data_IF_558421292860
#
_entry.id   IF_558421292860
#
_cell.length_a   1.000
_cell.length_b   1.000
_cell.length_c   1.000
_cell.angle_alpha   90.00
_cell.angle_beta   90.00
_cell.angle_gamma   90.00
#
_symmetry.space_group_name_H-M   'P 1'
#
loop_
_entity.id
_entity.type
_entity.pdbx_description
1 polymer ?
#
# COMPACT_ATOMS: atom_id res chain seq x y z
N UNK A 1 -9.26 -14.29 -18.48
CA UNK A 1 -9.39 -14.85 -16.84
C UNK A 1 -10.32 -13.33 -16.59
N UNK A 2 -10.64 -14.40 -14.82
CA UNK A 2 -11.88 -13.58 -14.46
C UNK A 2 -11.14 -12.49 -13.60
N UNK A 3 -11.17 -11.38 -13.47
CA UNK A 3 -10.39 -10.05 -12.21
C UNK A 3 -10.86 -10.75 -10.61
N UNK A 4 -9.51 -10.46 -9.96
CA UNK A 4 -9.36 -11.50 -8.64
C UNK A 4 -10.36 -10.63 -7.68
N UNK A 5 -11.27 -11.14 -7.24
CA UNK A 5 -12.24 -10.34 -6.27
C UNK A 5 -11.29 -9.84 -5.23
N UNK A 6 -11.34 -9.13 -4.05
CA UNK A 6 -10.76 -8.44 -3.15
C UNK A 6 -11.13 -9.72 -1.93
N UNK A 7 -9.77 -10.27 -1.04
CA UNK A 7 -9.98 -10.80 0.21
C UNK A 7 -9.21 -10.73 1.00
N UNK A 8 -9.39 -10.94 2.39
CA UNK A 8 -8.85 -11.40 3.63
C UNK A 8 -8.36 -9.40 4.04
N UNK A 9 -6.88 -9.29 4.35
CA UNK A 9 -7.26 -7.84 5.19
C UNK A 9 -6.64 -6.64 3.98
N UNK A 10 -7.15 -6.52 3.09
CA UNK A 10 -7.32 -6.11 1.53
C UNK A 10 -7.92 -4.61 2.55
N UNK A 11 -7.90 -3.28 1.37
CA UNK A 11 -9.07 -2.42 2.00
C UNK A 11 -10.19 -2.42 2.04
N UNK A 12 -10.63 -2.15 2.64
CA UNK A 12 -12.52 -2.31 2.90
C UNK A 12 -13.19 -1.78 1.34
N UNK A 13 -12.37 -0.74 0.44
CA UNK A 13 -13.01 0.04 -0.52
C UNK A 13 -12.59 -1.26 -1.82
N UNK A 14 -11.48 -1.59 -1.72
CA UNK A 14 -11.30 -2.28 -3.20
C UNK A 14 -11.91 -3.19 -3.29
N UNK A 15 -12.55 -3.31 -4.51
CA UNK A 15 -13.30 -4.35 -4.93
C UNK A 15 -12.59 -5.86 -5.39
N UNK A 16 -11.16 -5.81 -6.43
CA UNK A 16 -10.75 -6.19 -7.26
C UNK A 16 -9.08 -5.92 -7.06
N UNK A 17 -8.54 -7.03 -7.09
CA UNK A 17 -6.86 -6.94 -7.92
C UNK A 17 -6.44 -7.14 -9.11
N UNK A 18 -5.84 -6.71 -9.68
CA UNK A 18 -4.91 -7.09 -11.28
C UNK A 18 -3.66 -6.95 -11.18
N UNK A 19 -2.95 -8.13 -11.24
CA UNK A 19 -1.05 -7.84 -11.59
C UNK A 19 -0.65 -8.34 -12.58
N UNK A 20 -0.18 -7.66 -13.74
CA UNK A 20 0.04 -8.03 -14.78
C UNK A 20 2.07 -8.22 -14.30
N UNK A 21 2.66 -7.30 -13.09
CA UNK A 21 4.03 -7.60 -12.90
C UNK A 21 3.79 -9.27 -11.66
N UNK A 22 4.20 -9.70 -11.54
CA UNK A 22 4.50 -10.52 -10.34
C UNK A 22 6.35 -11.27 -10.25
N UNK A 23 6.76 -11.60 -9.47
CA UNK A 23 7.55 -12.14 -8.69
C UNK A 23 8.62 -11.42 -7.56
N UNK A 24 10.08 -11.36 -7.77
CA UNK A 24 10.86 -10.73 -6.75
C UNK A 24 10.79 -9.20 -6.62
N UNK A 25 10.31 -8.65 -5.79
CA UNK A 25 10.10 -7.17 -5.68
C UNK A 25 11.90 -6.75 -4.98
N UNK A 26 12.43 -5.64 -5.72
CA UNK A 26 13.57 -5.42 -4.84
C UNK A 26 13.80 -4.55 -3.58
N UNK A 27 12.55 -4.24 -3.42
CA UNK A 27 12.44 -3.74 -2.20
C UNK A 27 13.04 -4.42 -0.84
N UNK A 28 12.61 -5.84 -1.05
CA UNK A 28 13.20 -6.51 -0.12
C UNK A 28 12.66 -6.63 1.35
N UNK A 29 11.37 -5.48 1.70
CA UNK A 29 10.75 -5.85 2.76
C UNK A 29 10.59 -6.99 3.72
N UNK A 30 11.44 -7.46 5.02
CA UNK A 30 11.00 -8.44 5.52
C UNK A 30 9.90 -8.62 6.24
N UNK A 31 9.10 -7.50 6.29
CA UNK A 31 7.79 -8.34 6.78
C UNK A 31 6.78 -8.33 4.93
N UNK A 32 7.25 -8.38 4.09
CA UNK A 32 6.21 -8.63 2.61
C UNK A 32 5.53 -9.67 2.83
N UNK A 33 4.16 -9.35 2.95
CA UNK A 33 3.56 -10.70 3.15
C UNK A 33 3.49 -11.95 1.86
N UNK A 34 4.08 -11.58 0.68
CA UNK A 34 4.02 -12.30 -0.44
C UNK A 34 5.57 -13.42 -0.07
N UNK A 35 6.07 -13.05 1.09
CA UNK A 35 7.24 -14.14 1.22
C UNK A 35 6.57 -15.80 1.87
N UNK A 36 5.47 -15.58 2.68
CA UNK A 36 4.65 -16.59 3.13
C UNK A 36 4.29 -17.22 2.08
N UNK A 37 4.23 -17.35 0.62
CA UNK A 37 3.97 -17.94 -0.58
C UNK A 37 5.11 -18.87 -0.69
N UNK A 38 6.16 -18.74 -0.10
CA UNK A 38 7.26 -19.22 -0.03
C UNK A 38 8.72 -18.14 -1.41
N UNK A 39 9.63 -18.99 -1.85
CA UNK A 39 10.36 -17.88 -2.77
C UNK A 39 9.79 -17.98 -4.00
N UNK A 40 9.78 -16.46 -4.12
CA UNK A 40 9.25 -16.09 -5.20
C UNK A 40 10.22 -15.96 -6.78
N UNK A 41 9.45 -16.39 -7.63
CA UNK A 41 10.40 -16.60 -9.13
C UNK A 41 10.78 -14.72 -9.50
N UNK A 42 12.03 -14.79 -9.97
CA UNK A 42 12.56 -13.34 -10.77
C UNK A 42 11.21 -12.73 -11.32
N UNK A 43 11.19 -11.41 -11.47
CA UNK A 43 10.24 -10.70 -12.01
C UNK A 43 9.62 -10.71 -12.93
N UNK A 44 8.58 -10.73 -13.70
CA UNK A 44 8.39 -11.25 -14.96
C UNK A 44 7.00 -10.39 -15.34
N UNK A 45 6.76 -10.44 -16.76
CA UNK A 45 5.14 -10.06 -16.70
C UNK A 45 4.60 -10.83 -17.13
N UNK A 46 3.14 -11.07 -16.63
CA UNK A 46 2.47 -12.06 -17.00
C UNK A 46 1.07 -11.61 -18.24
N UNK A 47 1.95 -12.38 -19.25
CA UNK A 47 0.93 -11.87 -20.16
C UNK A 47 -0.19 -12.05 -20.43
N UNK A 48 -0.82 -13.23 -19.85
CA UNK A 48 -1.89 -13.18 -19.83
C UNK A 48 -3.17 -12.46 -18.88
N UNK A 49 -2.13 -11.74 -18.11
CA UNK A 49 -2.83 -10.85 -17.65
C UNK A 49 -3.75 -9.72 -18.35
N UNK A 50 -3.05 -9.39 -19.63
CA UNK A 50 -3.25 -8.16 -20.58
C UNK A 50 -4.50 -8.93 -21.75
N UNK A 51 -5.01 -9.96 -21.16
CA UNK A 51 -6.46 -10.25 -21.33
C UNK A 51 -7.32 -10.71 -20.69
N UNK A 52 -7.53 -9.79 -19.40
CA UNK A 52 -8.73 -9.86 -18.43
C UNK A 52 -9.44 -9.04 -18.76
N UNK A 53 -10.72 -8.92 -18.68
CA UNK A 53 -11.41 -8.16 -18.69
C UNK A 53 -11.07 -7.47 -17.66
N UNK A 54 -11.23 -6.60 -17.23
CA UNK A 54 -11.34 -5.23 -16.06
C UNK A 54 -12.72 -5.05 -15.57
N UNK A 55 -14.11 -5.11 -16.43
CA UNK A 55 -15.12 -5.03 -16.17
C UNK A 55 -15.33 -3.29 -16.09
N UNK A 56 -16.85 -2.95 -15.58
CA UNK A 56 -16.61 -1.25 -15.23
C UNK A 56 -17.14 -1.03 -13.80
N UNK A 57 -17.00 -0.01 -13.29
CA UNK A 57 -17.17 0.57 -11.88
C UNK A 57 -16.76 -0.19 -10.98
N UNK A 58 -15.79 -1.30 -11.16
CA UNK A 58 -14.71 -1.65 -10.04
C UNK A 58 -13.54 -0.63 -9.41
N UNK A 59 -13.20 -0.57 -8.26
CA UNK A 59 -12.02 -0.28 -7.68
C UNK A 59 -11.01 -1.45 -8.13
N UNK A 60 -10.29 -1.51 -8.42
CA UNK A 60 -9.05 -2.27 -8.72
C UNK A 60 -7.68 -1.74 -8.11
N UNK A 61 -7.41 -2.49 -7.47
CA UNK A 61 -5.43 -2.56 -6.24
C UNK A 61 -4.89 -3.26 -7.91
N UNK A 62 -3.87 -2.26 -8.73
CA UNK A 62 -3.11 -2.57 -9.46
C UNK A 62 -1.83 -3.23 -8.97
N UNK A 63 -0.70 -4.24 -9.20
CA UNK A 63 0.61 -4.73 -8.47
C UNK A 63 0.28 -5.26 -6.80
N UNK A 64 -0.68 -5.60 -6.44
CA UNK A 64 -0.77 -6.24 -4.76
C UNK A 64 0.06 -7.05 -4.38
N UNK A 65 0.91 -8.10 -5.53
CA UNK A 65 1.51 -8.64 -5.18
C UNK A 65 2.90 -8.33 -5.13
N UNK A 66 2.85 -7.57 -5.93
CA UNK A 66 4.71 -7.08 -6.34
C UNK A 66 4.33 -5.04 -6.51
N UNK A 67 5.12 -4.58 -6.60
CA UNK A 67 5.17 -3.22 -6.12
C UNK A 67 5.88 -2.90 -7.81
N UNK A 68 5.18 -2.06 -8.69
CA UNK A 68 5.14 -2.21 -9.73
C UNK A 68 6.07 -0.77 -10.34
N UNK A 69 6.64 -0.26 -9.12
CA UNK A 69 7.16 1.12 -9.23
C UNK A 69 8.45 0.86 -8.84
N UNK A 70 9.04 -0.47 -8.05
CA UNK A 70 10.22 -0.98 -7.54
C UNK A 70 11.69 -0.61 -8.64
N UNK A 71 12.26 -0.50 -7.83
CA UNK A 71 13.69 -0.05 -9.01
C UNK A 71 13.74 -1.33 -10.47
N UNK A 72 13.99 -2.48 -9.57
CA UNK A 72 14.13 -3.18 -10.80
C UNK A 72 12.93 -3.69 -11.94
N UNK A 73 11.60 -3.25 -11.77
CA UNK A 73 10.99 -2.74 -12.64
C UNK A 73 11.48 -2.56 -14.03
N UNK A 74 10.92 -3.17 -15.38
CA UNK A 74 11.17 -2.12 -16.54
C UNK A 74 10.07 -1.09 -16.81
N UNK A 75 10.30 0.29 -17.00
CA UNK A 75 9.83 1.43 -17.41
C UNK A 75 8.45 0.62 -18.46
N UNK A 76 8.54 -0.11 -19.93
CA UNK A 76 7.92 -0.63 -20.67
C UNK A 76 6.70 -1.08 -19.97
N UNK A 77 6.98 -2.20 -18.60
CA UNK A 77 6.06 -2.54 -18.07
C UNK A 77 5.18 -2.36 -17.26
N UNK A 78 5.65 -1.50 -17.31
CA UNK A 78 4.48 -0.23 -16.21
C UNK A 78 3.68 0.48 -16.93
N UNK A 79 4.52 0.58 -18.06
CA UNK A 79 3.59 1.50 -19.51
C UNK A 79 2.45 0.66 -19.77
N UNK A 80 2.54 -0.55 -20.46
CA UNK A 80 1.60 -1.46 -20.60
C UNK A 80 0.60 -1.57 -20.08
N UNK A 81 0.90 -1.74 -18.50
CA UNK A 81 0.18 -1.96 -17.37
C UNK A 81 -0.63 -0.99 -17.27
N UNK A 82 -0.21 0.64 -17.60
CA UNK A 82 -1.04 1.61 -17.54
C UNK A 82 -2.21 1.43 -18.34
N UNK A 83 -1.32 1.76 -20.02
CA UNK A 83 -2.21 1.87 -20.88
C UNK A 83 -3.54 0.85 -20.53
N UNK A 84 -3.24 -0.53 -20.83
CA UNK A 84 -4.25 -1.52 -20.67
C UNK A 84 -5.40 -1.12 -19.97
N UNK A 85 -4.90 -0.72 -18.33
CA UNK A 85 -6.12 -0.27 -17.57
C UNK A 85 -6.91 1.26 -18.34
N UNK A 86 -6.24 2.10 -18.81
CA UNK A 86 -6.97 3.18 -19.69
C UNK A 86 -8.23 2.12 -20.55
N UNK A 87 -8.19 1.88 -20.89
CA UNK A 87 -9.13 1.17 -21.96
C UNK A 87 -10.32 0.78 -21.33
N UNK A 88 -10.29 0.76 -19.81
CA UNK A 88 -11.39 0.27 -18.99
C UNK A 88 -11.70 1.42 -18.15
N UNK A 89 -11.64 2.40 -18.85
CA UNK A 89 -11.43 4.13 -17.84
C UNK A 89 -12.86 4.30 -16.70
N UNK A 90 -13.63 3.36 -16.66
CA UNK A 90 -15.11 3.62 -15.88
C UNK A 90 -14.85 3.20 -14.69
N UNK A 91 -13.52 2.11 -14.66
CA UNK A 91 -12.46 2.14 -13.06
C UNK A 91 -12.36 2.92 -12.77
N UNK A 92 -12.08 2.85 -11.13
CA UNK A 92 -11.00 3.51 -10.46
C UNK A 92 -10.14 2.15 -10.02
N UNK A 93 -8.74 3.06 -10.31
CA UNK A 93 -7.52 2.66 -10.37
C UNK A 93 -6.29 2.77 -8.89
N UNK A 94 -6.49 1.85 -7.68
CA UNK A 94 -5.55 2.39 -6.78
C UNK A 94 -4.20 1.83 -7.14
N UNK A 95 -3.03 2.81 -6.91
CA UNK A 95 -1.70 2.46 -7.44
C UNK A 95 -0.83 2.60 -6.16
N UNK A 96 -0.06 1.72 -5.74
CA UNK A 96 0.34 1.65 -4.19
C UNK A 96 1.74 1.87 -4.78
N UNK A 97 3.08 2.52 -3.98
CA UNK A 97 4.23 1.99 -3.97
C UNK A 97 5.26 2.46 -2.92
N UNK A 98 5.98 1.92 -2.35
CA UNK A 98 6.91 2.59 -1.48
C UNK A 98 8.34 3.46 -2.30
N UNK A 99 8.04 3.58 -4.01
CA UNK A 99 8.97 4.44 -4.72
C UNK A 99 8.22 5.52 -5.76
N UNK A 100 7.16 5.94 -4.20
CA UNK A 100 6.62 7.14 -5.15
C UNK A 100 7.17 8.16 -6.42
N UNK A 101 8.41 8.59 -6.02
CA UNK A 101 9.14 9.18 -7.27
C UNK A 101 9.25 8.49 -8.59
N UNK A 102 9.69 7.08 -8.31
CA UNK A 102 9.47 6.45 -10.03
C UNK A 102 8.21 6.46 -10.34
N UNK A 103 7.01 6.67 -8.88
CA UNK A 103 5.68 6.36 -10.08
C UNK A 103 5.10 8.24 -10.10
N UNK A 104 5.66 9.10 -9.79
CA UNK A 104 5.36 10.42 -10.23
C UNK A 104 5.83 10.36 -11.71
N UNK A 105 6.71 9.91 -12.35
CA UNK A 105 6.47 9.76 -13.51
C UNK A 105 5.50 9.74 -14.64
N UNK A 106 5.31 8.78 -13.96
CA UNK A 106 3.26 7.85 -14.90
C UNK A 106 2.23 8.19 -14.47
N UNK A 107 1.90 9.82 -13.67
CA UNK A 107 0.96 10.55 -13.04
C UNK A 107 0.67 10.86 -14.14
N UNK A 108 0.91 11.82 -15.05
CA UNK A 108 0.11 11.74 -16.73
C UNK A 108 -0.24 10.63 -17.41
N UNK A 109 -0.53 9.90 -16.98
CA UNK A 109 -0.83 8.83 -17.86
C UNK A 109 -2.41 7.60 -16.76
N UNK A 110 -2.31 7.89 -15.66
CA UNK A 110 -3.06 7.22 -14.56
C UNK A 110 -4.62 7.42 -15.06
N UNK A 111 -4.68 8.57 -15.41
CA UNK A 111 -6.15 8.63 -15.76
C UNK A 111 -7.08 9.54 -14.14
N UNK A 112 -8.06 10.10 -14.68
CA UNK A 112 -8.65 11.05 -13.61
C UNK A 112 -9.16 10.09 -12.69
N UNK A 113 -9.71 9.20 -12.67
CA UNK A 113 -10.20 8.59 -11.66
C UNK A 113 -9.27 7.56 -10.75
N UNK A 114 -7.54 7.87 -10.96
CA UNK A 114 -6.87 7.05 -10.58
C UNK A 114 -6.84 7.39 -8.85
N UNK A 115 -6.44 6.59 -8.36
CA UNK A 115 -5.69 6.53 -6.49
C UNK A 115 -4.32 6.38 -6.20
N UNK A 116 -3.84 7.01 -5.98
CA UNK A 116 -2.24 6.94 -5.67
C UNK A 116 -2.18 6.66 -3.53
N UNK A 117 -0.99 5.91 -3.77
CA UNK A 117 -1.16 5.44 -2.19
C UNK A 117 0.33 4.89 -2.22
N UNK A 118 0.81 5.31 -1.20
CA UNK A 118 2.14 5.05 -0.52
C UNK A 118 2.51 4.66 0.74
N UNK A 119 3.23 3.62 1.12
CA UNK A 119 3.55 2.83 2.59
C UNK A 119 4.04 3.92 3.50
N UNK A 120 4.45 4.24 4.91
CA UNK A 120 4.62 4.94 5.73
C UNK A 120 4.24 4.24 7.34
N UNK A 121 5.36 3.06 7.23
CA UNK A 121 5.19 1.96 8.51
C UNK A 121 5.56 3.03 9.59
N UNK A 122 6.66 3.72 9.42
CA UNK A 122 7.02 4.69 11.03
C UNK A 122 7.58 5.90 10.21
N UNK A 123 7.94 6.91 11.08
CA UNK A 123 8.80 8.07 10.62
C UNK A 123 10.54 8.07 11.24
N UNK A 124 10.67 6.26 11.69
CA UNK A 124 12.18 5.82 12.23
C UNK A 124 12.53 5.53 10.30
N UNK A 125 13.55 4.87 10.50
CA UNK A 125 15.04 3.97 9.66
C UNK A 125 14.61 2.79 10.60
N UNK A 126 14.49 1.40 10.07
CA UNK A 126 14.69 0.23 10.57
C UNK A 126 15.48 -0.89 9.53
N UNK A 127 16.91 -0.50 9.56
CA UNK A 127 17.87 -1.33 8.45
C UNK A 127 17.30 -2.68 9.08
N UNK A 128 17.56 -3.34 7.51
CA UNK A 128 17.23 -4.64 7.69
C UNK A 128 15.77 -5.38 7.48
N UNK A 129 14.57 -4.30 8.06
CA UNK A 129 13.44 -3.95 7.77
C UNK A 129 12.77 -3.62 6.91
N UNK A 130 13.04 -2.28 6.78
CA UNK A 130 11.92 -1.51 5.57
C UNK A 130 13.04 -1.48 4.25
N UNK A 131 12.27 -1.58 2.75
CA UNK A 131 12.45 -1.51 1.61
C UNK A 131 12.07 -0.49 1.16
N UNK A 132 13.42 -0.18 0.41
CA UNK A 132 12.70 1.25 -0.74
C UNK A 132 13.43 2.09 0.03
N UNK A 133 12.81 3.44 -0.75
CA UNK A 133 13.30 5.02 0.11
C UNK A 133 12.94 4.87 1.23
N UNK A 134 13.61 5.85 2.06
CA UNK A 134 13.35 5.90 3.11
C UNK A 134 11.64 6.85 3.79
N UNK A 135 11.29 6.82 4.46
CA UNK A 135 9.48 7.06 4.39
C UNK A 135 9.70 9.21 4.75
N UNK A 136 10.71 9.87 4.58
CA UNK A 136 10.83 11.35 4.67
C UNK A 136 11.06 11.63 3.16
N UNK A 137 11.13 10.33 2.50
CA UNK A 137 11.83 10.38 0.46
C UNK A 137 10.40 10.48 0.19
N UNK A 138 9.90 9.61 0.93
CA UNK A 138 8.18 9.00 -0.06
C UNK A 138 7.29 10.26 0.18
N UNK A 139 7.61 10.38 1.56
CA UNK A 139 6.22 11.79 1.69
C UNK A 139 6.72 12.61 0.86
N UNK A 140 8.18 13.58 0.65
CA UNK A 140 8.08 14.47 0.00
C UNK A 140 7.93 14.30 -1.71
N UNK A 141 8.07 13.37 -1.94
CA UNK A 141 7.94 12.95 -3.29
C UNK A 141 6.22 12.58 -3.46
N UNK A 142 5.63 12.13 -2.56
CA UNK A 142 4.34 11.74 -2.67
C UNK A 142 3.40 13.24 -2.83
N UNK A 143 3.55 14.21 -2.09
CA UNK A 143 3.06 15.36 -2.13
C UNK A 143 3.14 16.06 -3.39
N UNK A 144 3.75 15.60 -4.81
CA UNK A 144 3.41 15.84 -6.28
C UNK A 144 2.62 15.55 -6.69
N UNK A 145 1.73 14.78 -6.20
CA UNK A 145 0.75 13.61 -7.43
C UNK A 145 -0.59 14.63 -6.33
N UNK A 146 -1.35 15.01 -7.91
CA UNK A 146 -2.48 16.36 -7.89
C UNK A 146 -3.91 15.11 -8.14
N UNK A 147 -3.63 13.58 -7.63
CA UNK A 147 -4.65 12.47 -7.18
C UNK A 147 -5.17 12.29 -5.90
N UNK A 148 -5.98 12.05 -5.77
CA UNK A 148 -6.51 11.60 -4.15
C UNK A 148 -5.34 10.70 -3.62
N UNK A 149 -4.83 11.10 -2.76
CA UNK A 149 -3.69 10.96 -1.94
C UNK A 149 -4.07 9.81 -0.95
N UNK A 150 -3.62 8.53 -0.62
CA UNK A 150 -3.84 7.80 0.56
C UNK A 150 -2.56 7.40 1.05
N UNK A 151 -2.28 7.24 2.24
CA UNK A 151 -1.11 6.75 3.03
C UNK A 151 -1.75 5.31 4.10
N UNK A 152 -0.99 4.32 3.86
CA UNK A 152 -0.64 3.24 4.57
C UNK A 152 0.35 2.93 5.32
N UNK A 153 -0.39 2.81 6.92
CA UNK A 153 0.29 2.96 7.79
C UNK A 153 0.35 1.52 8.29
N UNK A 154 1.11 0.32 7.69
CA UNK A 154 1.09 -1.03 7.77
C UNK A 154 2.15 -1.70 7.08
N UNK A 155 3.00 -2.67 7.73
CA UNK A 155 2.94 -2.69 9.29
C UNK A 155 2.86 -1.92 10.47
N UNK A 156 2.24 -0.90 10.55
CA UNK A 156 2.56 0.28 11.87
C UNK A 156 3.60 -0.37 12.84
N UNK A 157 4.98 0.24 12.72
CA UNK A 157 5.89 0.04 13.83
C UNK A 157 6.15 1.23 14.64
N UNK A 158 7.10 0.93 15.76
CA UNK A 158 6.99 2.20 16.70
C UNK A 158 7.60 3.54 15.68
N UNK A 159 7.25 4.78 16.26
CA UNK A 159 7.27 6.11 15.81
C UNK A 159 7.46 7.20 16.85
N UNK A 160 7.64 8.40 16.77
CA UNK A 160 7.67 9.58 17.47
C UNK A 160 6.43 10.23 17.04
N UNK A 161 5.40 10.28 17.84
CA UNK A 161 4.29 10.85 17.66
C UNK A 161 4.26 12.17 16.86
N UNK A 162 5.17 13.16 17.16
CA UNK A 162 4.77 14.42 16.86
C UNK A 162 5.40 14.35 15.13
N UNK A 163 6.10 14.07 15.04
CA UNK A 163 7.31 13.56 13.81
C UNK A 163 6.75 12.65 13.10
N UNK A 164 5.92 11.68 12.95
CA UNK A 164 4.89 11.22 12.68
C UNK A 164 4.18 11.44 12.12
N UNK A 165 3.37 12.57 12.57
CA UNK A 165 2.03 13.15 12.79
C UNK A 165 2.09 14.50 11.17
N UNK A 166 3.45 15.01 11.56
CA UNK A 166 4.30 15.73 10.64
C UNK A 166 4.41 15.52 9.67
N UNK A 167 5.06 14.43 9.18
CA UNK A 167 5.24 13.36 7.94
C UNK A 167 4.21 13.00 7.28
N UNK A 168 2.82 12.53 7.67
CA UNK A 168 1.66 12.15 7.63
C UNK A 168 0.87 13.41 7.15
N UNK A 169 1.01 14.76 7.74
CA UNK A 169 0.34 15.87 6.91
C UNK A 169 1.16 16.43 5.95
N UNK A 170 2.62 15.90 5.61
CA UNK A 170 3.75 16.47 4.28
C UNK A 170 3.06 15.69 3.19
N UNK A 171 2.14 14.60 3.41
CA UNK A 171 1.74 13.31 2.51
C UNK A 171 0.09 14.34 2.05
N UNK A 172 -0.09 15.03 2.89
CA UNK A 172 -1.54 15.97 2.38
C UNK A 172 -2.76 14.57 1.74
N UNK A 173 -2.78 13.63 2.78
CA UNK A 173 -3.92 12.28 2.45
C UNK A 173 -4.96 12.37 2.74
N UNK A 174 -5.83 12.37 1.95
CA UNK A 174 -7.50 12.09 2.23
C UNK A 174 -7.72 11.37 2.77
N UNK A 175 -7.35 9.98 2.93
CA UNK A 175 -7.83 8.80 3.73
C UNK A 175 -5.92 8.12 4.57
N UNK A 176 -6.20 7.77 5.77
CA UNK A 176 -4.70 7.09 6.30
C UNK A 176 -5.50 5.33 6.61
N UNK A 177 -4.91 4.30 5.85
CA UNK A 177 -5.36 2.85 6.33
C UNK A 177 -4.32 2.61 7.53
N UNK A 178 -4.75 2.38 8.65
CA UNK A 178 -3.51 2.37 9.48
C UNK A 178 -3.76 0.40 9.85
N UNK A 179 -2.52 -0.61 9.99
CA UNK A 179 -2.71 -1.79 9.83
C UNK A 179 -1.72 -2.26 10.76
N UNK A 180 -1.97 -3.14 11.59
CA UNK A 180 -0.58 -4.19 12.22
C UNK A 180 0.14 -5.19 11.56
N UNK A 181 1.23 -5.42 11.86
CA UNK A 181 1.66 -6.77 11.36
C UNK A 181 0.84 -8.31 11.12
N UNK A 182 1.05 -8.52 9.64
CA UNK A 182 -0.16 -9.76 9.64
C UNK A 182 0.28 -11.17 9.36
N UNK A 183 1.65 -11.39 9.45
CA UNK A 183 2.89 -11.99 9.46
C UNK A 183 3.55 -12.50 10.39
N UNK A 184 3.34 -11.92 12.16
CA UNK A 184 4.21 -12.15 13.03
C UNK A 184 5.77 -12.02 13.21
N UNK A 185 6.40 -10.85 12.14
CA UNK A 185 7.81 -10.64 11.77
C UNK A 185 8.56 -10.09 13.16
N UNK A 186 7.91 -10.17 14.27
CA UNK A 186 8.55 -9.87 15.30
C UNK A 186 8.90 -8.19 15.21
N UNK A 187 7.77 -7.10 14.47
CA UNK A 187 8.26 -6.13 14.21
C UNK A 187 8.35 -5.08 15.35
N UNK A 188 9.18 -4.14 15.60
CA UNK A 188 9.20 -3.23 16.84
C UNK A 188 7.83 -2.43 16.85
N UNK A 189 6.42 -3.26 17.06
CA UNK A 189 4.99 -2.42 17.03
C UNK A 189 5.46 -1.53 18.32
N UNK A 190 4.65 -0.54 18.40
CA UNK A 190 4.03 0.41 19.13
C UNK A 190 2.74 0.33 20.07
N UNK A 191 2.56 0.61 21.29
CA UNK A 191 1.56 0.19 22.56
C UNK A 191 0.49 0.99 21.52
N UNK A 192 -0.50 0.11 22.45
CA UNK A 192 -2.00 0.29 21.84
C UNK A 192 -2.17 2.23 22.18
N UNK A 193 -1.92 2.08 23.61
CA UNK A 193 -2.01 3.76 23.62
C UNK A 193 -1.29 5.00 22.59
N UNK A 194 -0.26 4.32 22.43
CA UNK A 194 0.71 5.13 21.39
C UNK A 194 -0.15 5.03 20.06
N UNK A 195 -0.73 4.15 19.60
CA UNK A 195 -1.53 3.56 18.52
C UNK A 195 -2.54 4.65 18.45
N UNK A 196 -3.72 4.88 19.63
CA UNK A 196 -5.05 5.47 20.30
C UNK A 196 -4.18 7.01 19.73
N UNK A 197 -3.38 7.41 20.49
CA UNK A 197 -2.67 8.77 20.71
C UNK A 197 -2.58 9.48 18.77
N UNK A 198 -1.95 8.51 17.97
CA UNK A 198 -1.84 8.74 16.78
C UNK A 198 -2.97 8.60 16.08
N UNK A 199 -3.70 7.84 16.05
CA UNK A 199 -5.81 7.82 15.17
C UNK A 199 -6.06 9.31 15.86
N UNK A 200 -5.80 9.77 17.21
CA UNK A 200 -6.77 10.94 17.49
C UNK A 200 -5.99 12.56 17.00
N UNK A 201 -4.38 11.97 16.62
CA UNK A 201 -4.14 13.22 16.13
C UNK A 201 -4.40 13.38 14.63
N UNK A 202 -4.34 12.22 14.23
CA UNK A 202 -4.94 11.97 12.69
C UNK A 202 -5.84 12.40 12.04
N UNK A 203 -6.89 11.98 13.25
CA UNK A 203 -8.07 12.31 12.51
C UNK A 203 -8.97 13.27 12.86
N UNK A 204 -7.51 14.79 13.10
CA UNK A 204 -7.85 15.94 12.83
C UNK A 204 -7.81 16.67 11.29
N UNK A 205 -7.52 16.00 10.35
CA UNK A 205 -7.14 16.90 9.51
C UNK A 205 -7.22 15.43 8.08
N UNK A 206 -7.71 14.20 8.68
CA UNK A 206 -7.71 13.07 7.45
C UNK A 206 -8.77 11.96 7.99
N UNK A 207 -9.34 10.83 6.92
CA UNK A 207 -9.96 9.95 7.43
C UNK A 207 -9.00 8.33 7.62
N UNK A 208 -9.56 7.64 8.78
CA UNK A 208 -8.56 7.17 9.16
C UNK A 208 -9.14 6.10 8.89
N UNK A 209 -8.78 4.53 8.49
CA UNK A 209 -9.63 3.26 8.17
C UNK A 209 -8.37 2.50 8.83
N UNK A 210 -8.71 1.60 10.07
CA UNK A 210 -8.47 0.88 10.61
C UNK A 210 -8.60 -0.70 10.49
N UNK A 211 -7.96 -1.16 9.83
CA UNK A 211 -7.71 -2.60 9.45
C UNK A 211 -7.73 -3.58 9.98
N UNK A 212 -8.56 -4.48 10.22
CA UNK A 212 -8.91 -5.62 11.03
C UNK A 212 -7.48 -6.01 11.60
N UNK A 213 -6.45 -6.56 11.34
CA UNK A 213 -5.26 -6.79 11.92
C UNK A 213 -4.82 -6.10 12.85
N UNK A 214 -5.30 -4.78 13.03
CA UNK A 214 -5.08 -4.05 14.21
C UNK A 214 -5.35 -4.18 15.43
N UNK A 215 -6.76 -5.07 15.08
CA UNK A 215 -7.64 -5.22 16.15
C UNK A 215 -6.35 -6.43 17.31
N UNK A 216 -5.41 -6.78 16.44
CA UNK A 216 -4.53 -7.67 17.04
C UNK A 216 -3.75 -6.68 18.70
N UNK A 217 -3.65 -5.58 18.33
CA UNK A 217 -3.11 -4.46 19.39
C UNK A 217 -4.32 -3.55 20.27
N UNK A 218 -5.17 -3.45 19.42
CA UNK A 218 -6.25 -2.57 20.26
C UNK A 218 -6.95 -3.69 21.11
N UNK A 219 -7.19 -4.66 20.48
CA UNK A 219 -8.34 -5.39 21.64
C UNK A 219 -7.83 -6.06 22.86
N UNK A 220 -8.79 -6.07 24.18
CA UNK A 220 -7.96 -6.97 24.92
C UNK A 220 -8.04 -8.43 24.54
N UNK A 221 -7.24 -9.47 25.56
CA UNK A 221 -6.82 -11.00 25.15
C UNK A 221 -8.62 -11.46 25.21
N UNK A 222 -9.23 -11.36 26.23
CA UNK A 222 -10.37 -11.64 26.24
C UNK A 222 -11.52 -11.31 24.94
N UNK A 223 -11.24 -10.31 24.29
CA UNK A 223 -12.22 -10.23 22.60
C UNK A 223 -11.62 -10.97 21.71
N UNK A 224 -10.08 -10.79 21.88
CA UNK A 224 -9.79 -11.70 20.57
C UNK A 224 -9.80 -13.52 20.84
N UNK A 225 -9.70 -14.03 21.71
CA UNK A 225 -11.12 -15.06 21.28
C UNK A 225 -12.08 -15.46 20.84
N UNK A 226 -13.34 -14.82 20.91
CA UNK A 226 -14.40 -14.33 20.32
C UNK A 226 -14.37 -14.19 19.15
N UNK A 227 -13.58 -13.62 18.33
CA UNK A 227 -13.33 -13.23 16.94
C UNK A 227 -12.45 -14.22 15.79
N UNK A 228 -11.68 -15.74 16.53
CA UNK A 228 -11.68 -16.72 15.78
C UNK A 228 -12.73 -17.95 15.03
#
# INVERSE_FOLDING_TARGET
>A
MGLNKSKGNMYSWVTHTWNTIKGECSHGCSYCYVKRWGKQKPIHLDEKEFKTDLGVNNIIFIGSSCDMFADNIPAGWIYDTIEYAREFGSNMYLYQSKNPEKMLRYHGMMGDLARVCTTIETNRWYQNIMGGPGPKIRAEAFLKFKFNRYVTIEPIMDFDLKEMVELIKLCNPVQVNIGADSGGHNLPEPSKEKILELIDELQKFTQIDQKRNLNRILLPASVKRSLK
#
